data_IF_074267789774
#
_entry.id   IF_074267789774
#
_cell.length_a   1.000
_cell.length_b   1.000
_cell.length_c   1.000
_cell.angle_alpha   90.00
_cell.angle_beta   90.00
_cell.angle_gamma   90.00
#
_symmetry.space_group_name_H-M   'P 1'
#
loop_
_entity.id
_entity.type
_entity.pdbx_description
1 polymer ?
#
# COMPACT_ATOMS: atom_id res chain seq x y z
N UNK A 1 -11.56 -24.63 4.84
CA UNK A 1 -12.14 -23.29 5.42
C UNK A 1 -11.37 -22.19 4.94
N UNK A 2 -11.99 -21.12 4.41
CA UNK A 2 -10.85 -19.93 3.98
C UNK A 2 -10.20 -19.24 5.30
N UNK A 3 -8.82 -19.18 5.39
CA UNK A 3 -8.58 -18.01 6.38
C UNK A 3 -8.80 -16.29 6.21
N UNK A 4 -8.74 -16.01 7.25
CA UNK A 4 -8.89 -14.52 6.91
C UNK A 4 -7.96 -13.96 6.00
N UNK A 5 -6.94 -13.98 5.40
CA UNK A 5 -5.91 -13.22 5.02
C UNK A 5 -6.33 -13.60 3.31
N UNK A 6 -6.86 -14.92 2.95
CA UNK A 6 -7.95 -14.84 1.87
C UNK A 6 -9.11 -14.45 1.67
N UNK A 7 -9.74 -14.27 2.92
CA UNK A 7 -10.93 -13.59 2.61
C UNK A 7 -11.05 -12.05 2.29
N UNK A 8 -9.77 -11.12 3.40
CA UNK A 8 -9.21 -10.05 3.10
C UNK A 8 -9.00 -9.82 1.25
N UNK A 9 -8.15 -10.38 0.87
CA UNK A 9 -7.53 -10.40 -0.20
C UNK A 9 -8.84 -10.19 -1.62
N UNK A 10 -9.48 -11.52 -1.26
CA UNK A 10 -10.96 -11.26 -2.38
C UNK A 10 -11.54 -10.28 -2.70
N UNK A 11 -11.61 -9.63 -0.76
CA UNK A 11 -12.96 -8.82 -0.82
C UNK A 11 -12.31 -7.59 -1.04
N UNK A 12 -11.45 -7.10 -0.80
CA UNK A 12 -10.38 -6.00 -1.13
C UNK A 12 -9.74 -5.70 -2.02
N UNK A 13 -9.08 -6.48 -2.57
CA UNK A 13 -8.09 -6.06 -3.11
C UNK A 13 -7.02 -5.55 -2.66
N UNK A 14 -6.99 -5.87 -1.30
CA UNK A 14 -5.84 -5.55 -0.47
C UNK A 14 -4.51 -6.54 -0.23
N UNK A 15 -3.38 -6.03 0.73
CA UNK A 15 -2.95 -7.06 1.21
C UNK A 15 -2.11 -6.32 2.68
N UNK A 16 -1.89 -7.44 3.03
CA UNK A 16 -1.20 -7.44 4.49
C UNK A 16 0.05 -7.07 4.84
N UNK A 17 0.68 -6.22 5.01
CA UNK A 17 1.88 -6.08 5.08
C UNK A 17 2.44 -5.71 6.74
N UNK A 18 3.56 -6.30 6.99
CA UNK A 18 4.11 -6.27 7.66
C UNK A 18 4.44 -4.39 8.71
N UNK A 19 4.02 -4.17 9.82
CA UNK A 19 4.49 -2.45 10.11
C UNK A 19 4.76 -2.59 11.34
N UNK A 20 5.25 -1.52 12.11
CA UNK A 20 5.24 -1.43 13.69
C UNK A 20 5.06 -0.26 14.26
N UNK A 21 4.07 -0.36 15.24
CA UNK A 21 3.69 1.11 15.67
C UNK A 21 4.42 1.79 16.40
N UNK A 22 4.77 3.45 15.71
CA UNK A 22 5.68 4.13 15.92
C UNK A 22 4.83 5.20 17.05
N UNK A 23 3.56 5.45 16.95
CA UNK A 23 2.82 6.61 18.00
C UNK A 23 1.89 5.90 17.61
N UNK A 24 0.45 6.72 18.41
CA UNK A 24 -0.57 6.84 18.45
C UNK A 24 -1.77 7.23 17.56
N UNK A 25 -1.03 7.27 16.59
CA UNK A 25 -1.35 7.45 14.72
C UNK A 25 -0.65 7.50 13.68
N UNK A 26 0.90 6.47 14.35
CA UNK A 26 1.67 6.46 13.24
C UNK A 26 2.18 5.22 13.41
N UNK A 27 2.64 4.43 11.86
CA UNK A 27 3.30 3.41 12.34
C UNK A 27 4.53 3.27 10.79
N UNK A 28 5.16 2.42 10.81
CA UNK A 28 6.34 2.03 10.02
C UNK A 28 6.43 0.56 9.36
N UNK A 29 6.49 0.81 7.71
CA UNK A 29 7.05 -0.22 7.07
C UNK A 29 8.70 -0.12 6.56
N UNK A 30 8.79 -1.43 6.91
CA UNK A 30 10.89 -1.15 6.09
C UNK A 30 10.76 -0.85 4.53
N UNK A 31 9.85 -0.78 3.80
CA UNK A 31 9.93 -0.86 2.91
C UNK A 31 9.28 0.54 2.38
N UNK A 32 8.35 1.09 2.74
CA UNK A 32 7.03 1.86 2.64
C UNK A 32 7.50 2.98 3.18
N UNK A 33 8.41 3.39 4.85
CA UNK A 33 8.67 4.60 5.83
C UNK A 33 7.40 4.25 6.47
N UNK A 34 6.98 5.70 7.24
CA UNK A 34 6.07 6.16 7.75
C UNK A 34 4.80 6.21 7.31
N UNK A 35 3.77 5.78 8.12
CA UNK A 35 2.92 5.42 7.52
C UNK A 35 1.53 6.69 8.38
N UNK A 36 0.52 7.15 8.44
CA UNK A 36 0.19 8.13 9.37
C UNK A 36 -1.40 8.08 8.79
N UNK A 37 -2.44 8.20 9.83
CA UNK A 37 -3.87 8.13 10.06
C UNK A 37 -4.28 7.91 11.52
N UNK A 38 -5.53 7.42 11.36
CA UNK A 38 -6.13 7.25 12.72
C UNK A 38 -6.48 5.33 12.55
N UNK A 39 -6.10 5.04 13.98
CA UNK A 39 -6.26 3.18 14.22
C UNK A 39 -7.32 3.02 14.57
N UNK A 40 -8.05 2.47 13.74
CA UNK A 40 -9.46 2.22 14.22
C UNK A 40 -9.25 1.12 15.57
N UNK A 41 -8.51 0.59 16.04
CA UNK A 41 -7.96 0.06 17.05
C UNK A 41 -6.85 0.60 17.95
N UNK A 42 -6.83 0.64 19.60
CA UNK A 42 -5.32 1.35 19.84
C UNK A 42 -4.62 0.05 20.28
N UNK A 43 -3.15 0.68 19.67
CA UNK A 43 -2.13 -0.23 20.09
C UNK A 43 -0.69 -0.10 20.43
N UNK A 44 -0.22 -0.24 21.37
CA UNK A 44 1.00 0.12 22.09
C UNK A 44 2.00 0.05 21.30
N UNK A 45 2.78 1.64 21.90
CA UNK A 45 3.70 1.88 20.88
C UNK A 45 4.65 0.58 20.59
N UNK A 46 5.24 0.48 19.32
CA UNK A 46 6.34 -0.73 19.38
C UNK A 46 5.96 -1.98 19.03
N UNK A 47 4.31 -2.10 19.15
CA UNK A 47 3.78 -3.28 18.60
C UNK A 47 4.22 -4.09 17.21
N UNK A 48 4.30 -4.98 16.90
CA UNK A 48 3.95 -5.33 15.76
C UNK A 48 2.68 -5.53 15.20
N UNK A 49 2.56 -5.38 14.15
CA UNK A 49 0.95 -5.40 13.31
C UNK A 49 1.17 -6.03 12.13
N UNK A 50 -0.01 -6.59 11.71
CA UNK A 50 0.07 -6.55 10.11
C UNK A 50 -1.23 -5.25 9.79
N UNK A 51 -0.21 -4.89 8.46
CA UNK A 51 -1.35 -4.10 7.93
C UNK A 51 -2.48 -4.15 6.83
N UNK A 52 -3.25 -3.74 6.86
CA UNK A 52 -4.20 -3.47 5.85
C UNK A 52 -4.00 -2.69 5.05
N UNK A 53 -3.39 -2.90 3.67
CA UNK A 53 -3.00 -2.24 2.62
C UNK A 53 -4.07 -1.88 1.69
N UNK A 54 -4.54 -1.48 1.18
CA UNK A 54 -5.70 -0.75 -0.03
C UNK A 54 -5.21 -0.59 -1.31
N UNK A 55 -5.51 -0.73 -2.20
CA UNK A 55 -5.13 -0.10 -3.96
C UNK A 55 -5.29 1.21 -3.46
N UNK A 56 -6.11 2.08 -3.26
CA UNK A 56 -6.32 3.29 -3.02
C UNK A 56 -5.75 4.20 -2.05
N UNK A 57 -4.92 3.60 -1.14
CA UNK A 57 -4.29 3.88 0.28
C UNK A 57 -2.74 4.61 -0.32
N UNK A 58 -2.52 4.05 -1.62
CA UNK A 58 -1.17 5.06 -1.88
C UNK A 58 -1.52 5.93 -3.37
N UNK A 59 -0.51 7.22 -3.20
CA UNK A 59 -0.98 7.81 -4.16
C UNK A 59 0.64 8.19 -5.00
N UNK A 60 0.11 8.21 -5.78
CA UNK A 60 1.01 8.52 -7.15
C UNK A 60 1.91 9.74 -6.89
N UNK A 61 3.63 9.78 -7.18
CA UNK A 61 4.05 11.11 -7.03
C UNK A 61 5.55 11.11 -7.55
N UNK A 62 5.45 11.36 -8.56
CA UNK A 62 7.24 11.03 -9.53
C UNK A 62 8.14 11.25 -9.32
N UNK A 63 7.88 12.67 -8.14
CA UNK A 63 8.76 13.57 -7.45
C UNK A 63 9.26 12.81 -6.13
N UNK A 64 8.50 11.98 -5.59
CA UNK A 64 9.11 11.14 -4.31
C UNK A 64 10.06 10.32 -4.71
N UNK A 65 10.82 9.95 -3.49
CA UNK A 65 12.05 9.14 -3.29
C UNK A 65 11.77 7.68 -3.15
N UNK A 66 10.06 7.82 -2.63
CA UNK A 66 9.79 6.35 -2.50
C UNK A 66 9.61 6.33 -4.15
N UNK A 67 10.69 4.79 -4.71
CA UNK A 67 9.91 4.46 -6.00
C UNK A 67 10.19 2.76 -6.05
N UNK A 68 9.07 2.17 -6.58
CA UNK A 68 9.00 1.41 -6.63
C UNK A 68 8.83 0.23 -7.92
N UNK A 69 9.18 -0.96 -8.26
CA UNK A 69 9.25 -1.62 -9.24
C UNK A 69 8.05 -2.05 -10.21
N UNK A 70 7.30 -1.74 -10.79
CA UNK A 70 6.30 -1.95 -11.77
C UNK A 70 6.35 -3.38 -12.31
N UNK A 71 5.28 -4.00 -11.23
CA UNK A 71 5.79 -6.20 -12.24
C UNK A 71 4.24 -6.05 -12.63
N UNK A 72 3.12 -5.58 -12.95
CA UNK A 72 2.35 -5.90 -13.52
C UNK A 72 1.30 -4.91 -13.05
N UNK A 73 0.54 -4.77 -14.68
CA UNK A 73 -0.61 -3.85 -14.85
C UNK A 73 -1.87 -4.03 -15.77
N UNK A 74 -2.72 -3.39 -15.15
CA UNK A 74 -4.13 -4.34 -15.54
C UNK A 74 -5.19 -3.22 -16.18
N UNK A 75 -5.66 -2.73 -16.95
CA UNK A 75 -6.76 -2.08 -17.05
C UNK A 75 -7.93 -2.48 -16.17
N UNK A 76 -8.84 -1.99 -15.72
CA UNK A 76 -10.11 -2.21 -15.23
C UNK A 76 -11.29 -0.79 -15.40
N UNK A 77 -11.46 -0.75 -16.58
CA UNK A 77 -12.81 -0.27 -17.36
C UNK A 77 -12.03 1.51 -16.84
N UNK A 78 -12.04 2.27 -15.69
CA UNK A 78 -12.20 3.53 -15.67
C UNK A 78 -10.51 3.66 -14.77
N UNK A 79 -9.89 2.17 -14.50
CA UNK A 79 -9.17 2.54 -13.67
C UNK A 79 -7.79 1.42 -14.35
N UNK A 80 -6.43 1.82 -14.06
CA UNK A 80 -5.25 0.45 -13.67
C UNK A 80 -5.28 -0.08 -12.24
N UNK A 81 -4.81 -1.26 -12.51
CA UNK A 81 -4.64 -1.64 -10.87
C UNK A 81 -2.97 -1.90 -11.54
N UNK A 82 -1.94 -0.73 -10.98
CA UNK A 82 -0.70 -1.87 -10.53
C UNK A 82 -0.22 -2.25 -9.69
N UNK A 83 0.76 -3.38 -10.25
CA UNK A 83 1.37 -4.23 -8.73
C UNK A 83 2.46 -3.27 -8.94
N UNK A 84 3.03 -3.16 -7.64
CA UNK A 84 4.51 -2.59 -7.64
C UNK A 84 5.51 -3.44 -6.73
N UNK A 85 6.56 -3.99 -6.69
CA UNK A 85 7.45 -4.86 -5.99
C UNK A 85 7.87 -4.01 -4.58
N UNK A 86 8.21 -3.97 -3.83
CA UNK A 86 9.24 -3.69 -2.56
C UNK A 86 10.43 -4.35 -2.89
N UNK A 87 11.63 -3.92 -2.25
CA UNK A 87 12.66 -4.48 -2.03
C UNK A 87 12.74 -5.54 -0.79
N UNK A 88 11.67 -5.88 -0.44
CA UNK A 88 11.45 -7.09 0.45
C UNK A 88 10.55 -8.14 -0.20
N UNK A 89 10.12 -7.78 -1.67
CA UNK A 89 9.24 -8.33 -2.64
C UNK A 89 7.68 -8.51 -1.85
N UNK A 90 7.63 -7.49 -1.27
CA UNK A 90 5.95 -7.66 -1.78
C UNK A 90 5.26 -6.93 -2.71
N UNK A 91 4.71 -7.73 -2.86
CA UNK A 91 3.36 -7.10 -4.14
C UNK A 91 2.43 -6.30 -3.76
N UNK A 92 2.02 -4.94 -4.31
CA UNK A 92 1.52 -3.87 -3.41
C UNK A 92 0.67 -3.72 -4.67
N UNK A 93 -0.71 -3.70 -4.76
CA UNK A 93 -2.03 -3.25 -5.73
C UNK A 93 -1.99 -1.79 -5.32
N UNK A 94 -1.76 -1.08 -6.52
CA UNK A 94 -1.95 0.09 -6.48
C UNK A 94 -3.13 0.82 -7.29
N UNK A 95 -4.64 2.02 -7.36
CA UNK A 95 -5.07 2.19 -8.52
C UNK A 95 -4.47 3.53 -8.84
N UNK A 96 -4.46 3.32 -10.58
CA UNK A 96 -4.53 4.75 -11.19
C UNK A 96 -5.44 5.09 -12.15
N UNK A 97 -6.06 6.04 -11.98
CA UNK A 97 -6.69 6.47 -13.12
C UNK A 97 -6.67 6.27 -14.35
N UNK A 98 -7.35 5.99 -15.49
CA UNK A 98 -6.78 5.83 -16.81
C UNK A 98 -6.69 6.94 -17.33
N UNK A 99 -7.42 8.21 -17.16
CA UNK A 99 -6.95 9.50 -17.55
C UNK A 99 -5.72 9.67 -17.03
N UNK A 100 -4.91 9.32 -16.26
CA UNK A 100 -3.43 9.94 -16.01
C UNK A 100 -2.76 10.29 -17.20
N UNK A 101 -1.83 10.74 -17.16
CA UNK A 101 -1.33 11.43 -18.45
C UNK A 101 -0.06 10.85 -18.87
N UNK A 102 0.43 10.26 -17.39
CA UNK A 102 2.02 9.14 -17.33
C UNK A 102 1.38 7.72 -17.25
N UNK A 103 1.46 6.55 -18.38
CA UNK A 103 1.50 4.98 -17.59
C UNK A 103 2.84 5.00 -17.69
N UNK A 104 3.12 3.61 -16.77
CA UNK A 104 3.98 3.51 -16.57
C UNK A 104 4.09 1.86 -16.94
N UNK A 105 5.47 2.09 -17.49
CA UNK A 105 5.59 0.09 -17.86
C UNK A 105 5.91 -0.81 -16.90
N UNK A 106 6.11 -1.92 -17.77
CA UNK A 106 6.42 -2.91 -16.64
C UNK A 106 7.97 -2.66 -16.31
N UNK A 107 8.74 -2.77 -15.49
CA UNK A 107 9.73 -2.90 -15.24
C UNK A 107 10.39 -1.03 -14.70
N UNK A 108 8.88 -0.31 -14.75
CA UNK A 108 9.56 1.28 -14.86
C UNK A 108 9.54 1.06 -12.86
N UNK A 109 10.18 2.58 -12.55
CA UNK A 109 9.52 2.86 -11.19
C UNK A 109 8.69 3.64 -11.60
N UNK A 110 8.11 3.57 -10.14
CA UNK A 110 6.07 4.33 -10.12
C UNK A 110 6.60 4.72 -8.30
N UNK A 111 6.44 6.24 -8.77
CA UNK A 111 6.94 6.85 -6.73
C UNK A 111 6.20 6.77 -6.34
N UNK A 112 5.99 6.55 -5.22
CA UNK A 112 4.82 7.00 -4.31
C UNK A 112 4.88 8.02 -3.15
N UNK A 113 4.11 9.22 -2.91
CA UNK A 113 4.00 10.20 -1.99
C UNK A 113 4.34 9.99 -0.69
N UNK A 114 4.98 10.54 -0.12
CA UNK A 114 5.47 10.17 1.19
C UNK A 114 4.94 11.31 1.82
N UNK A 115 4.89 11.82 3.42
CA UNK A 115 4.10 10.09 3.99
C UNK A 115 2.98 9.58 3.49
N UNK A 116 2.98 8.38 3.15
CA UNK A 116 1.86 7.47 3.37
C UNK A 116 0.80 7.88 4.41
N UNK A 117 -0.68 8.44 3.94
CA UNK A 117 -1.43 8.93 4.28
C UNK A 117 -3.05 7.71 4.80
N UNK A 118 -3.24 7.52 5.71
CA UNK A 118 -4.26 6.42 5.15
C UNK A 118 -5.60 6.69 6.42
N UNK A 119 -6.96 7.18 6.29
CA UNK A 119 -7.71 7.41 7.17
C UNK A 119 -8.23 6.64 8.16
N UNK A 120 -8.13 5.72 7.86
CA UNK A 120 -8.86 4.80 8.80
C UNK A 120 -7.92 3.23 8.85
N UNK A 121 -6.72 2.98 9.51
CA UNK A 121 -5.40 2.07 9.97
C UNK A 121 -6.39 0.63 10.44
N UNK A 122 -6.39 -0.14 9.77
CA UNK A 122 -6.53 -1.70 9.86
C UNK A 122 -5.61 -2.58 10.21
N UNK A 123 -5.38 -3.23 11.47
CA UNK A 123 -4.40 -4.14 11.68
C UNK A 123 -4.77 -5.64 12.16
N UNK A 124 -4.15 -6.04 11.73
CA UNK A 124 -4.19 -7.63 12.69
C UNK A 124 -3.01 -8.80 13.23
#
# INVERSE_FOLDING_TARGET
>A
FPNSVEVVNFLNRGILIPAKVTSENSLENNDLGTIKGNFVKHYPNGSEVKLLLQPEDLEHDDKSNLKLEVVDRKFRGTNFIYTLKTPSELQIPVFVHSHHIHQHEIDEKFGIKRPIHIDHIVCF
#
